data_IF_178276771658
#
_entry.id   IF_178276771658
#
_cell.length_a   1.000
_cell.length_b   1.000
_cell.length_c   1.000
_cell.angle_alpha   90.00
_cell.angle_beta   90.00
_cell.angle_gamma   90.00
#
_symmetry.space_group_name_H-M   'P 1'
#
loop_
_entity.id
_entity.type
_entity.pdbx_description
1 polymer ?
#
# COMPACT_ATOMS: atom_id res chain seq x y z
N UNK A 1 -15.24 -20.49 -4.48
CA UNK A 1 -15.60 -19.61 -2.56
C UNK A 1 -14.43 -19.41 -1.93
N UNK A 2 -13.45 -20.14 -1.83
CA UNK A 2 -12.14 -19.75 -1.45
C UNK A 2 -11.33 -18.57 -1.56
N UNK A 3 -11.34 -18.31 -3.00
CA UNK A 3 -10.98 -16.97 -3.71
C UNK A 3 -11.49 -16.24 -3.39
N UNK A 4 -12.63 -15.98 -3.42
CA UNK A 4 -13.62 -14.90 -3.13
C UNK A 4 -13.29 -14.33 -1.78
N UNK A 5 -13.01 -15.05 -0.69
CA UNK A 5 -13.03 -14.95 0.24
C UNK A 5 -11.99 -13.94 0.40
N UNK A 6 -10.81 -14.68 -0.11
CA UNK A 6 -9.26 -13.93 -0.20
C UNK A 6 -9.54 -12.70 -0.21
N UNK A 7 -10.34 -12.26 -1.76
CA UNK A 7 -10.71 -11.36 -2.29
C UNK A 7 -10.71 -10.17 -1.18
N UNK A 8 -12.19 -10.38 -0.96
CA UNK A 8 -12.92 -9.76 0.36
C UNK A 8 -12.24 -9.43 1.23
N UNK A 9 -11.22 -10.03 2.20
CA UNK A 9 -10.76 -9.90 3.27
C UNK A 9 -9.81 -9.09 2.67
N UNK A 10 -8.66 -9.33 1.72
CA UNK A 10 -7.95 -8.68 1.58
C UNK A 10 -8.36 -6.60 0.95
N UNK A 11 -9.73 -6.44 0.30
CA UNK A 11 -9.87 -5.38 0.30
C UNK A 11 -10.27 -4.96 1.45
N UNK A 12 -11.13 -5.38 2.50
CA UNK A 12 -11.06 -5.34 3.86
C UNK A 12 -9.95 -4.35 4.72
N UNK A 13 -8.64 -5.18 4.20
CA UNK A 13 -7.64 -5.47 4.84
C UNK A 13 -7.05 -3.68 4.24
N UNK A 14 -7.18 -3.28 2.87
CA UNK A 14 -6.44 -2.42 2.24
C UNK A 14 -7.23 -1.11 2.78
N UNK A 15 -8.85 -1.30 2.77
CA UNK A 15 -10.11 -0.06 3.14
C UNK A 15 -9.13 0.20 4.68
N UNK A 16 -9.44 -0.77 5.47
CA UNK A 16 -9.33 -0.67 7.00
C UNK A 16 -7.46 0.42 6.78
N UNK A 17 -6.80 -0.66 6.35
CA UNK A 17 -5.28 0.06 6.72
C UNK A 17 -4.89 1.36 5.62
N UNK A 18 -5.83 1.79 4.68
CA UNK A 18 -5.34 3.22 3.92
C UNK A 18 -6.32 4.26 4.72
N UNK A 19 -7.46 4.01 5.49
CA UNK A 19 -7.87 4.66 6.52
C UNK A 19 -7.15 5.29 7.59
N UNK A 20 -6.35 3.70 8.31
CA UNK A 20 -5.80 4.34 9.57
C UNK A 20 -4.59 4.98 9.04
N UNK A 21 -4.22 4.40 7.89
CA UNK A 21 -2.61 5.48 7.86
C UNK A 21 -2.75 6.93 7.28
N UNK A 22 -4.53 7.20 6.39
CA UNK A 22 -4.86 8.72 6.46
C UNK A 22 -5.04 9.08 7.77
N UNK A 23 -5.76 8.65 8.39
CA UNK A 23 -5.79 9.21 9.97
C UNK A 23 -4.33 9.74 10.91
N UNK A 24 -3.29 8.74 11.04
CA UNK A 24 -2.13 9.10 11.32
C UNK A 24 -1.29 10.06 10.21
N UNK A 25 -1.96 10.41 9.33
CA UNK A 25 -1.14 10.89 8.31
C UNK A 25 -1.95 12.42 8.63
N UNK A 26 -2.95 12.87 9.15
CA UNK A 26 -3.44 14.05 9.21
C UNK A 26 -3.57 14.77 10.63
N UNK A 27 -2.92 13.82 11.46
CA UNK A 27 -2.66 13.84 13.15
C UNK A 27 -0.84 14.35 12.94
N UNK A 28 -0.33 14.10 11.80
CA UNK A 28 1.06 13.98 12.35
C UNK A 28 1.48 14.21 10.79
N UNK A 29 1.22 15.74 10.18
CA UNK A 29 1.64 16.04 8.77
C UNK A 29 2.93 16.30 8.35
N UNK A 30 4.06 16.15 9.68
CA UNK A 30 5.27 16.80 9.71
C UNK A 30 6.01 15.34 9.19
N UNK A 31 5.37 14.19 9.47
CA UNK A 31 5.98 12.77 9.24
C UNK A 31 6.40 13.09 7.97
N UNK A 32 5.27 12.96 7.02
CA UNK A 32 5.02 12.77 5.59
C UNK A 32 5.80 13.83 4.64
N UNK A 33 5.79 13.35 3.40
CA UNK A 33 7.01 13.87 2.21
C UNK A 33 5.83 14.82 1.70
N UNK A 34 6.39 15.76 1.49
CA UNK A 34 5.71 16.68 0.58
C UNK A 34 5.55 15.96 -0.68
N UNK A 35 4.38 15.81 -1.26
CA UNK A 35 4.14 15.31 -2.76
C UNK A 35 4.16 16.65 -3.68
N UNK A 36 4.72 16.14 -4.68
CA UNK A 36 4.76 16.97 -6.04
C UNK A 36 3.69 17.73 -6.82
N UNK A 37 3.40 18.52 -7.12
CA UNK A 37 2.29 19.54 -7.34
C UNK A 37 1.54 18.77 -8.41
N UNK A 38 2.69 17.87 -9.49
CA UNK A 38 2.13 17.40 -10.74
C UNK A 38 1.00 15.71 -10.38
N UNK A 39 1.18 15.87 -8.83
CA UNK A 39 0.83 14.79 -8.43
C UNK A 39 -1.02 15.23 -8.07
N UNK A 40 -1.02 16.44 -7.33
CA UNK A 40 -2.32 17.36 -7.11
C UNK A 40 -2.61 17.24 -8.51
N UNK A 41 -2.56 18.01 -9.27
CA UNK A 41 -3.06 18.03 -10.90
C UNK A 41 -3.40 16.57 -11.50
N UNK A 42 -3.16 15.64 -11.31
CA UNK A 42 -3.23 14.22 -11.58
C UNK A 42 -4.41 13.67 -11.11
N UNK A 43 -4.80 13.97 -9.67
CA UNK A 43 -5.71 13.62 -8.74
C UNK A 43 -6.89 14.55 -8.96
N UNK A 44 -6.78 15.70 -9.38
CA UNK A 44 -7.94 16.90 -9.27
C UNK A 44 -8.14 16.54 -10.82
N UNK A 45 -7.96 16.27 -11.76
CA UNK A 45 -8.03 15.68 -12.86
C UNK A 45 -8.69 14.49 -13.19
N UNK A 46 -8.42 13.45 -11.96
CA UNK A 46 -9.27 12.16 -12.38
C UNK A 46 -10.32 12.56 -11.83
N UNK A 47 -10.82 13.06 -10.50
CA UNK A 47 -11.86 13.38 -9.86
C UNK A 47 -12.43 14.78 -9.85
N UNK A 48 -12.42 15.45 -11.34
CA UNK A 48 -12.89 16.69 -11.47
C UNK A 48 -12.93 17.42 -10.28
N UNK A 49 -11.96 17.30 -9.24
CA UNK A 49 -12.21 18.23 -8.39
C UNK A 49 -11.52 19.72 -8.72
N UNK A 50 -11.46 19.65 -9.96
CA UNK A 50 -10.24 21.29 -10.29
C UNK A 50 -11.36 22.54 -10.63
N UNK A 51 -12.61 21.75 -11.42
CA UNK A 51 -13.99 22.59 -11.65
C UNK A 51 -14.65 23.02 -10.45
N UNK A 52 -15.08 22.50 -9.62
CA UNK A 52 -16.42 22.36 -9.03
C UNK A 52 -16.51 22.03 -7.83
N UNK A 53 -15.03 21.68 -7.56
CA UNK A 53 -14.78 20.87 -5.72
C UNK A 53 -14.74 21.86 -4.80
N UNK A 54 -15.01 21.62 -3.29
CA UNK A 54 -14.40 22.44 -2.36
C UNK A 54 -12.96 21.94 -2.13
N UNK A 55 -12.02 22.91 -1.92
CA UNK A 55 -10.47 22.84 -1.66
C UNK A 55 -10.35 21.69 -0.31
N UNK A 56 -11.33 21.25 0.51
CA UNK A 56 -11.59 20.84 1.31
C UNK A 56 -11.41 18.98 0.83
N UNK A 57 -12.04 19.06 -0.15
CA UNK A 57 -12.69 17.62 -1.05
C UNK A 57 -11.46 17.19 -1.76
N UNK A 58 -10.91 18.51 -2.48
CA UNK A 58 -9.44 18.16 -3.17
C UNK A 58 -8.78 17.53 -1.61
N UNK A 59 -8.33 18.05 -1.28
CA UNK A 59 -7.11 17.66 0.18
C UNK A 59 -7.51 16.17 0.25
N UNK A 60 -8.85 15.99 0.91
CA UNK A 60 -9.61 14.84 1.31
C UNK A 60 -9.34 13.44 0.45
N UNK A 61 -9.76 13.87 -1.16
CA UNK A 61 -9.73 12.69 -2.26
C UNK A 61 -7.73 12.34 -2.39
N UNK A 62 -7.37 13.57 -2.16
CA UNK A 62 -5.80 13.59 -2.84
C UNK A 62 -5.15 13.05 -1.53
N UNK A 63 -5.07 13.21 0.20
CA UNK A 63 -4.87 12.27 1.11
C UNK A 63 -5.12 10.59 1.21
N UNK A 64 -6.35 10.41 0.86
CA UNK A 64 -7.05 8.99 0.62
C UNK A 64 -6.06 8.24 -0.24
N UNK A 65 -5.97 8.77 -1.81
CA UNK A 65 -5.68 7.92 -2.94
C UNK A 65 -4.19 7.69 -2.35
N UNK A 66 -3.49 8.90 -2.33
CA UNK A 66 -1.65 8.70 -1.62
C UNK A 66 -2.08 7.37 -0.85
N UNK A 67 -2.74 7.65 0.16
CA UNK A 67 -2.95 6.53 1.68
C UNK A 67 -3.13 4.95 0.73
N UNK A 68 -4.00 5.17 -0.15
CA UNK A 68 -4.16 3.71 -0.66
C UNK A 68 -3.20 3.18 -1.57
N UNK A 69 -2.21 3.90 -2.02
CA UNK A 69 -0.95 3.35 -3.07
C UNK A 69 0.09 3.39 -2.49
N UNK A 70 0.33 4.02 -0.89
CA UNK A 70 1.36 3.56 0.09
C UNK A 70 0.96 2.27 0.75
N UNK A 71 -0.09 1.79 0.87
CA UNK A 71 -0.52 0.71 1.89
C UNK A 71 -0.60 -0.73 0.84
N UNK A 72 -1.21 -0.09 -0.79
CA UNK A 72 -0.74 -0.80 -1.75
C UNK A 72 0.35 -1.68 -1.89
N UNK A 73 1.05 -0.24 -2.06
CA UNK A 73 2.63 -0.65 -2.10
C UNK A 73 3.27 -1.65 -1.12
N UNK A 74 3.03 -1.00 0.41
CA UNK A 74 3.45 -1.79 1.39
C UNK A 74 2.71 -3.51 1.71
N UNK A 75 1.84 -3.56 1.13
CA UNK A 75 1.09 -4.93 1.34
C UNK A 75 1.56 -5.83 -0.23
N UNK A 76 1.82 -5.03 -1.09
CA UNK A 76 2.99 -5.49 -2.49
C UNK A 76 4.00 -6.36 -2.42
N UNK A 77 4.86 -5.32 -1.03
CA UNK A 77 6.13 -5.87 -0.32
C UNK A 77 6.09 -6.40 0.30
N UNK A 78 5.36 -6.62 1.28
CA UNK A 78 5.18 -7.48 2.18
C UNK A 78 4.97 -9.24 1.96
N UNK A 79 4.02 -8.74 0.75
CA UNK A 79 3.73 -10.38 0.18
C UNK A 79 4.78 -10.94 -0.83
N UNK A 80 5.50 -10.17 -1.40
CA UNK A 80 6.96 -10.46 -1.79
C UNK A 80 7.72 -10.96 -1.52
N UNK A 81 7.94 -9.98 -0.28
CA UNK A 81 9.03 -10.69 0.50
C UNK A 81 8.80 -12.28 1.47
N UNK A 82 7.49 -12.63 1.90
CA UNK A 82 7.06 -13.55 1.92
C UNK A 82 7.06 -14.37 0.85
N UNK A 83 6.87 -14.29 0.14
CA UNK A 83 6.89 -15.09 -1.75
C UNK A 83 8.50 -15.35 -1.52
N UNK A 84 9.47 -14.31 -1.79
CA UNK A 84 10.56 -14.93 -1.56
C UNK A 84 11.44 -15.68 -0.08
N UNK A 85 11.01 -15.53 0.75
CA UNK A 85 11.25 -15.99 2.32
C UNK A 85 11.30 -17.88 1.86
N UNK A 86 10.35 -18.03 1.34
CA UNK A 86 9.98 -19.90 1.08
C UNK A 86 10.63 -19.95 0.17
N UNK A 87 10.90 -19.20 -0.67
CA UNK A 87 11.87 -19.63 -1.86
C UNK A 87 13.46 -19.80 -1.14
N UNK A 88 14.19 -18.74 -0.69
CA UNK A 88 15.29 -18.49 0.21
C UNK A 88 15.30 -20.10 1.08
N UNK A 89 14.49 -19.83 2.02
CA UNK A 89 14.75 -20.77 2.91
C UNK A 89 14.14 -22.47 2.31
N UNK A 90 13.88 -22.91 1.03
CA UNK A 90 13.90 -24.04 0.50
C UNK A 90 15.14 -24.05 0.13
N UNK A 91 16.38 -23.02 -0.63
CA UNK A 91 17.08 -23.39 -0.98
C UNK A 91 18.18 -23.80 0.03
N UNK A 92 18.29 -22.83 1.13
CA UNK A 92 19.20 -22.91 2.45
C UNK A 92 18.82 -24.54 2.81
N UNK A 93 17.91 -24.71 3.13
CA UNK A 93 17.70 -26.61 3.19
C UNK A 93 18.69 -27.14 2.58
N UNK A 94 18.46 -27.20 1.31
CA UNK A 94 19.18 -27.84 0.21
C UNK A 94 20.89 -27.55 0.29
N UNK A 95 21.31 -26.28 0.45
CA UNK A 95 22.41 -26.62 1.00
C UNK A 95 22.90 -27.02 2.58
N UNK A 96 22.31 -26.33 3.29
CA UNK A 96 22.70 -27.27 4.95
C UNK A 96 23.20 -29.22 4.34
N UNK A 97 21.90 -29.54 3.74
CA UNK A 97 22.16 -31.15 3.49
C UNK A 97 23.36 -31.46 2.51
N UNK A 98 23.89 -30.49 1.84
CA UNK A 98 24.76 -30.94 1.30
C UNK A 98 26.21 -31.08 1.85
N UNK A 99 26.48 -30.52 2.96
CA UNK A 99 27.38 -30.05 4.05
C UNK A 99 27.54 -31.36 4.91
N UNK A 100 26.44 -31.66 5.08
CA UNK A 100 26.28 -32.79 6.34
C UNK A 100 26.80 -34.48 5.69
N UNK A 101 27.40 -34.16 4.28
CA UNK A 101 27.61 -35.77 3.65
C UNK A 101 28.37 -35.86 3.24
N UNK A 102 29.92 -35.52 3.42
CA UNK A 102 30.96 -35.50 3.42
C UNK A 102 31.82 -35.90 4.83
#
# INVERSE_FOLDING_TARGET
>A
MKMIIKYVALLIWLTLATLLYCCIWTRHPSYFPTYPDWLGLFIGDVYGLNTEGSMEDFWMALWLTISFFNVALFTAVGWLAWRFRHRLSGLWRRLVHRQSGT
#
